data_IF_088417418595
#
_entry.id   IF_088417418595
#
_cell.length_a   1.000
_cell.length_b   1.000
_cell.length_c   1.000
_cell.angle_alpha   90.00
_cell.angle_beta   90.00
_cell.angle_gamma   90.00
#
_symmetry.space_group_name_H-M   'P 1'
#
loop_
_entity.id
_entity.type
_entity.pdbx_description
1 polymer ?
#
# COMPACT_ATOMS: atom_id res chain seq x y z
N UNK A 1 29.14 0.27 4.90
CA UNK A 1 29.22 1.03 3.68
C UNK A 1 27.68 0.20 3.44
N UNK A 2 26.75 0.93 3.52
CA UNK A 2 24.90 0.79 2.92
C UNK A 2 25.07 0.71 1.47
N UNK A 3 23.87 0.22 1.55
CA UNK A 3 23.15 -0.13 -0.22
C UNK A 3 22.58 1.63 0.07
N UNK A 4 23.34 2.56 -0.89
CA UNK A 4 23.05 3.86 -1.12
C UNK A 4 21.80 3.57 -2.05
N UNK A 5 20.85 4.33 -2.05
CA UNK A 5 19.61 4.46 -3.48
C UNK A 5 20.16 4.67 -4.72
N UNK A 6 21.53 5.63 -4.40
CA UNK A 6 22.46 6.00 -5.99
C UNK A 6 22.83 4.71 -6.40
N UNK A 7 23.57 3.51 -5.66
CA UNK A 7 23.95 2.61 -6.28
C UNK A 7 22.85 1.39 -6.92
N UNK A 8 21.73 1.63 -6.17
CA UNK A 8 21.05 0.61 -6.72
C UNK A 8 20.21 1.17 -8.47
N UNK A 9 20.19 2.61 -8.61
CA UNK A 9 19.73 3.11 -9.42
C UNK A 9 20.89 2.96 -10.67
N UNK A 10 22.27 2.82 -10.70
CA UNK A 10 22.93 2.74 -11.37
C UNK A 10 23.22 1.13 -11.70
N UNK A 11 22.47 0.41 -10.98
CA UNK A 11 22.86 -1.21 -11.46
C UNK A 11 21.39 -1.47 -12.27
N UNK A 12 20.12 -0.97 -11.87
CA UNK A 12 19.00 -0.57 -12.53
C UNK A 12 19.36 -0.42 -14.20
N UNK A 13 19.84 0.81 -14.27
CA UNK A 13 20.26 0.99 -15.83
C UNK A 13 20.62 -0.14 -16.23
N UNK A 14 21.73 0.22 -15.98
CA UNK A 14 22.91 -1.47 -16.55
C UNK A 14 21.77 -2.49 -16.64
N UNK A 15 20.79 -3.24 -15.42
CA UNK A 15 20.07 -4.10 -16.23
C UNK A 15 19.17 -3.78 -17.60
N UNK A 16 18.44 -2.32 -17.23
CA UNK A 16 17.92 -2.04 -18.10
C UNK A 16 18.46 -2.39 -19.76
N UNK A 17 19.71 -1.45 -19.80
CA UNK A 17 20.07 -1.36 -20.81
C UNK A 17 20.80 -3.26 -20.88
N UNK A 18 20.79 -4.34 -20.44
CA UNK A 18 21.41 -5.61 -20.77
C UNK A 18 20.02 -6.56 -21.47
N UNK A 19 18.87 -6.39 -20.67
CA UNK A 19 18.16 -6.79 -21.21
C UNK A 19 16.85 -6.16 -22.04
N UNK A 20 16.70 -5.01 -22.42
CA UNK A 20 16.40 -4.21 -23.41
C UNK A 20 14.76 -3.59 -22.16
N UNK A 21 14.52 -2.53 -22.85
CA UNK A 21 12.91 -2.13 -22.02
C UNK A 21 11.58 -2.52 -22.13
N UNK A 22 11.81 -3.17 -22.97
CA UNK A 22 10.80 -4.12 -24.14
C UNK A 22 10.52 -5.38 -22.99
N UNK A 23 11.47 -6.09 -22.80
CA UNK A 23 11.03 -7.49 -21.92
C UNK A 23 11.32 -7.30 -20.53
N UNK A 24 11.68 -6.06 -20.17
CA UNK A 24 11.29 -5.66 -18.93
C UNK A 24 9.89 -5.12 -18.21
N UNK A 25 9.57 -4.48 -19.29
CA UNK A 25 8.02 -4.16 -19.73
C UNK A 25 7.11 -5.10 -19.61
N UNK A 26 7.30 -6.46 -20.28
CA UNK A 26 6.19 -7.25 -20.42
C UNK A 26 6.47 -8.00 -19.49
N UNK A 27 7.59 -8.39 -18.53
CA UNK A 27 7.33 -8.99 -17.11
C UNK A 27 6.60 -7.75 -16.21
N UNK A 28 7.75 -6.75 -16.05
CA UNK A 28 7.02 -5.86 -15.52
C UNK A 28 5.63 -5.32 -15.36
N UNK A 29 4.67 -5.75 -16.51
CA UNK A 29 3.28 -5.31 -16.44
C UNK A 29 2.50 -6.67 -15.98
N UNK A 30 3.42 -7.74 -16.13
CA UNK A 30 2.53 -9.18 -15.78
C UNK A 30 2.86 -9.07 -14.20
N UNK A 31 3.98 -9.03 -13.76
CA UNK A 31 4.66 -8.83 -12.15
C UNK A 31 3.84 -7.80 -11.22
N UNK A 32 3.56 -6.97 -11.91
CA UNK A 32 3.10 -5.12 -11.52
C UNK A 32 1.41 -5.34 -11.68
N UNK A 33 1.07 -6.37 -12.32
CA UNK A 33 -0.38 -6.49 -12.19
C UNK A 33 -1.05 -7.38 -10.77
N UNK A 34 -0.35 -7.99 -10.69
CA UNK A 34 -0.44 -9.22 -9.69
C UNK A 34 -0.43 -8.67 -8.41
N UNK A 35 1.22 -7.66 -8.26
CA UNK A 35 1.71 -6.72 -7.27
C UNK A 35 0.23 -5.29 -6.85
N UNK A 36 -0.18 -4.92 -7.63
CA UNK A 36 -1.41 -4.27 -7.44
C UNK A 36 -2.72 -4.95 -7.68
N UNK A 37 -3.06 -5.95 -7.85
CA UNK A 37 -4.31 -6.88 -6.78
C UNK A 37 -3.93 -7.02 -5.42
N UNK A 38 -2.48 -7.73 -5.72
CA UNK A 38 -2.24 -7.98 -3.82
C UNK A 38 -2.55 -6.91 -3.25
N UNK A 39 -2.18 -5.56 -3.59
CA UNK A 39 -2.11 -3.90 -2.57
C UNK A 39 -2.89 -3.72 -2.48
N UNK A 40 -4.42 -4.23 -3.45
CA UNK A 40 -5.75 -3.72 -3.56
C UNK A 40 -6.38 -4.75 -2.24
N UNK A 41 -6.14 -5.93 -2.45
CA UNK A 41 -6.75 -6.90 -1.53
C UNK A 41 -6.78 -6.67 -0.01
N UNK A 42 -4.76 -6.67 0.35
CA UNK A 42 -4.68 -5.90 1.42
C UNK A 42 -5.22 -4.93 2.45
N UNK A 43 -5.29 -3.87 1.48
CA UNK A 43 -5.76 -2.69 1.38
C UNK A 43 -7.32 -2.42 1.78
N UNK A 44 -7.76 -3.15 1.43
CA UNK A 44 -9.38 -3.59 1.50
C UNK A 44 -9.66 -4.27 2.86
N UNK A 45 -8.86 -5.20 2.96
CA UNK A 45 -8.82 -6.01 4.54
C UNK A 45 -8.37 -4.97 5.82
N UNK A 46 -7.54 -4.18 5.19
CA UNK A 46 -7.30 -2.95 6.53
C UNK A 46 -8.35 -2.10 6.48
N UNK A 47 -9.20 -1.85 5.83
CA UNK A 47 -10.19 -0.72 5.67
C UNK A 47 -11.18 -1.59 6.34
N UNK A 48 -11.72 -3.00 5.91
CA UNK A 48 -12.67 -3.54 7.00
C UNK A 48 -12.56 -3.64 8.27
N UNK A 49 -11.15 -4.26 8.63
CA UNK A 49 -10.63 -3.61 10.26
C UNK A 49 -10.92 -2.42 10.69
N UNK A 50 -10.51 -1.38 9.86
CA UNK A 50 -10.35 -0.03 10.32
C UNK A 50 -12.24 1.00 10.32
N UNK A 51 -12.81 0.27 9.91
CA UNK A 51 -14.36 0.56 9.50
C UNK A 51 -15.22 -0.32 10.99
N UNK A 52 -14.87 -1.15 11.44
CA UNK A 52 -15.19 -1.56 12.76
C UNK A 52 -15.06 -1.05 14.04
N UNK A 53 -13.74 -0.07 13.78
CA UNK A 53 -13.91 0.51 15.00
C UNK A 53 -13.32 2.43 14.96
N UNK A 54 -14.82 2.64 14.41
CA UNK A 54 -14.88 3.95 14.16
C UNK A 54 -16.56 4.31 14.45
N UNK A 55 -17.64 2.90 14.42
CA UNK A 55 -18.88 3.01 15.20
C UNK A 55 -18.77 3.05 16.43
N UNK A 56 -18.10 2.63 17.42
CA UNK A 56 -18.12 2.55 19.11
C UNK A 56 -18.11 3.32 19.43
N UNK A 57 -17.04 4.72 19.19
CA UNK A 57 -17.04 5.70 19.76
C UNK A 57 -17.86 6.88 19.79
N UNK A 58 -19.11 6.98 18.78
CA UNK A 58 -20.56 7.48 18.59
C UNK A 58 -21.57 7.48 19.48
N UNK A 59 -21.96 6.28 19.80
CA UNK A 59 -22.37 5.63 20.84
C UNK A 59 -22.21 5.64 22.32
N UNK A 60 -21.75 6.63 23.10
CA UNK A 60 -21.30 6.53 24.48
C UNK A 60 -21.53 8.17 25.04
N UNK A 61 -21.63 9.38 23.96
CA UNK A 61 -21.27 10.57 24.24
C UNK A 61 -23.06 10.99 24.41
N UNK A 62 -24.09 10.64 23.83
CA UNK A 62 -25.54 11.34 23.97
C UNK A 62 -26.07 10.49 25.73
N UNK A 63 -25.40 9.50 26.30
CA UNK A 63 -26.13 9.02 28.10
C UNK A 63 -25.64 10.16 28.63
N UNK A 64 -24.98 11.01 28.55
CA UNK A 64 -24.36 11.95 29.61
C UNK A 64 -24.88 13.41 29.67
N UNK A 65 -25.40 13.59 28.77
CA UNK A 65 -25.60 14.79 28.79
C UNK A 65 -27.37 15.45 28.90
N UNK A 66 -27.68 14.42 29.77
CA UNK A 66 -29.40 14.60 29.82
C UNK A 66 -29.53 14.32 31.09
N UNK A 67 -28.88 14.47 32.22
CA UNK A 67 -28.49 14.88 34.03
C UNK A 67 -28.55 16.03 34.68
N UNK A 68 -28.39 17.27 33.67
CA UNK A 68 -28.21 18.07 34.43
C UNK A 68 -28.74 19.26 33.69
N UNK A 69 -29.88 19.33 33.84
CA UNK A 69 -30.98 20.69 33.67
C UNK A 69 -32.13 20.29 34.40
#
# INVERSE_FOLDING_TARGET
MGISPWQLLAVVVVVILLFGTKKLRNIGSDLGGAMKDFKKAMKDDEKETKDAEFEKIADEKETVKQEKE
#
